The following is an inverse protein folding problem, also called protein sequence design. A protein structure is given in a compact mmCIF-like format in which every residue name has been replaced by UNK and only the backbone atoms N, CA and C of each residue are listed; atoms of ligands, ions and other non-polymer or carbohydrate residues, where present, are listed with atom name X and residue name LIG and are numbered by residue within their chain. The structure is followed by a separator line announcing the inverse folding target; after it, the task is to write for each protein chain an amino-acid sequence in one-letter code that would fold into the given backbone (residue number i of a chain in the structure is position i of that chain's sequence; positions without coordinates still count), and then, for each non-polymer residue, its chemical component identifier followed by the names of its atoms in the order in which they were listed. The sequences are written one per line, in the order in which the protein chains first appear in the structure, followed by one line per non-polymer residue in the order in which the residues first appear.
data_IF_567950037672
#
_entry.id   IF_567950037672
#
_cell.length_a   1.000
_cell.length_b   1.000
_cell.length_c   1.000
_cell.angle_alpha   90.00
_cell.angle_beta   90.00
_cell.angle_gamma   90.00
#
_symmetry.space_group_name_H-M   'P 1'
#
loop_
_entity.id
_entity.type
_entity.pdbx_description
1 polymer ?
#
# COMPACT_ATOMS: atom_id res chain seq x y z
N UNK A 1 -11.75 21.02 10.59
CA UNK A 1 -11.79 19.59 10.81
C UNK A 1 -11.68 19.35 9.33
N UNK A 2 -10.57 18.63 9.36
CA UNK A 2 -10.11 18.10 7.26
C UNK A 2 -11.38 17.05 7.16
N UNK A 3 -12.35 17.72 6.11
CA UNK A 3 -13.65 16.41 6.51
C UNK A 3 -13.11 15.06 5.18
N UNK A 4 -11.87 15.19 4.73
CA UNK A 4 -11.41 13.98 3.85
C UNK A 4 -11.06 12.86 5.44
N UNK A 5 -9.93 13.48 5.73
CA UNK A 5 -9.38 12.53 6.81
C UNK A 5 -10.59 11.61 7.52
N UNK A 6 -11.68 13.01 8.21
CA UNK A 6 -12.60 12.48 9.21
C UNK A 6 -13.55 11.11 8.69
N UNK A 7 -13.87 11.19 7.17
CA UNK A 7 -14.49 10.37 6.71
C UNK A 7 -13.35 9.04 6.82
N UNK A 8 -12.33 8.98 6.47
CA UNK A 8 -11.67 7.68 6.34
C UNK A 8 -11.15 7.37 7.48
N UNK A 9 -10.86 8.57 8.71
CA UNK A 9 -11.18 7.68 10.37
C UNK A 9 -12.30 6.92 10.36
N UNK A 10 -13.18 6.82 9.97
CA UNK A 10 -14.44 6.59 10.43
C UNK A 10 -14.62 4.68 9.03
N UNK A 11 -14.32 5.47 7.88
CA UNK A 11 -14.61 4.24 6.87
C UNK A 11 -13.49 2.89 7.19
N UNK A 12 -12.44 3.26 7.71
CA UNK A 12 -11.17 2.14 7.61
C UNK A 12 -11.28 2.09 8.97
N UNK A 13 -12.25 2.03 10.20
CA UNK A 13 -11.84 2.31 11.70
C UNK A 13 -10.37 2.79 12.32
N UNK A 14 -9.90 3.72 11.99
CA UNK A 14 -8.75 4.44 12.33
C UNK A 14 -8.49 4.97 13.40
N UNK A 15 -8.08 5.06 14.38
CA UNK A 15 -7.87 5.81 15.43
C UNK A 15 -6.46 6.81 15.68
N UNK A 16 -6.04 7.73 16.34
CA UNK A 16 -5.25 8.30 16.88
C UNK A 16 -4.13 8.84 15.94
N UNK A 17 -5.25 10.06 15.08
CA UNK A 17 -4.00 10.47 13.47
C UNK A 17 -3.26 11.32 14.37
N UNK A 18 -2.10 11.40 13.98
CA UNK A 18 -0.58 11.77 14.32
C UNK A 18 0.28 12.31 12.88
N UNK A 19 0.17 13.37 12.65
CA UNK A 19 0.50 13.83 11.64
C UNK A 19 2.25 13.97 10.99
N UNK A 20 2.08 13.36 10.30
CA UNK A 20 3.85 12.73 9.80
C UNK A 20 4.37 14.14 8.56
N UNK A 21 4.02 13.96 7.81
CA UNK A 21 4.45 15.20 6.56
C UNK A 21 3.21 15.53 6.38
N UNK A 22 3.77 16.67 5.52
CA UNK A 22 2.57 17.23 3.92
C UNK A 22 3.51 17.46 3.13
N UNK A 23 3.37 17.13 1.90
CA UNK A 23 4.49 17.12 0.86
C UNK A 23 3.02 18.14 -0.43
N UNK A 24 3.98 18.12 -1.90
CA UNK A 24 2.81 18.47 -2.95
C UNK A 24 1.70 17.65 -3.21
N UNK A 25 2.01 16.09 -3.18
CA UNK A 25 1.08 15.29 -3.60
C UNK A 25 0.13 14.57 -2.82
N UNK A 26 0.29 15.10 -0.81
CA UNK A 26 -0.34 14.54 -0.47
C UNK A 26 0.07 15.43 1.53
N UNK A 27 -1.00 14.73 2.02
CA UNK A 27 -0.45 14.78 4.01
C UNK A 27 -0.60 13.30 3.81
N UNK A 28 0.10 12.93 4.70
CA UNK A 28 0.80 11.67 5.58
C UNK A 28 0.08 11.71 7.39
N UNK A 29 -0.39 10.60 7.54
CA UNK A 29 -0.83 10.70 9.04
C UNK A 29 -0.57 9.39 9.51
N UNK A 30 0.16 9.06 10.77
CA UNK A 30 0.24 7.55 11.26
C UNK A 30 -0.95 7.78 11.82
N UNK A 31 -1.61 6.96 11.79
CA UNK A 31 -2.72 5.85 12.41
C UNK A 31 -2.68 4.59 12.92
N UNK A 32 -3.61 4.26 13.67
CA UNK A 32 -3.98 3.10 14.36
C UNK A 32 -4.88 2.22 13.60
N UNK A 33 -4.80 0.70 13.17
CA UNK A 33 -6.12 0.28 12.70
C UNK A 33 -5.35 -1.13 13.24
N UNK A 34 -6.37 -1.70 14.13
CA UNK A 34 -6.47 -3.02 14.90
C UNK A 34 -5.59 -3.25 15.56
N UNK A 35 -4.92 -1.89 16.24
CA UNK A 35 -4.01 -1.84 17.17
C UNK A 35 -2.51 -2.27 16.72
N UNK A 36 -2.36 -1.67 15.26
CA UNK A 36 -1.43 -2.07 14.30
C UNK A 36 -1.09 -0.65 13.49
N UNK A 37 0.07 0.15 14.19
CA UNK A 37 0.50 1.53 13.19
C UNK A 37 0.61 1.44 11.90
N UNK A 38 -0.23 1.90 11.25
CA UNK A 38 -0.25 2.23 9.70
C UNK A 38 0.23 3.70 9.21
N UNK A 39 0.18 4.00 8.02
CA UNK A 39 0.04 5.22 7.45
C UNK A 39 -0.99 5.81 6.41
N UNK A 40 -2.16 6.59 7.31
CA UNK A 40 -2.85 7.48 6.11
C UNK A 40 -2.15 8.60 5.12
N UNK A 41 -2.36 8.39 4.27
CA UNK A 41 -2.08 9.34 2.93
C UNK A 41 -2.86 10.03 2.01
N UNK A 42 -3.37 10.91 2.57
CA UNK A 42 -4.32 11.47 1.76
C UNK A 42 -3.96 12.57 0.50
N UNK A 43 -4.11 12.30 -0.97
CA UNK A 43 -3.82 12.81 -1.83
C UNK A 43 -4.32 14.12 -2.33
N UNK A 44 -3.51 14.95 -2.31
CA UNK A 44 -4.07 15.82 -3.43
C UNK A 44 -4.75 16.26 -4.73
N UNK A 45 -5.35 16.55 -5.34
CA UNK A 45 -5.65 16.69 -6.53
C UNK A 45 -4.71 15.98 -7.33
N UNK A 46 -3.53 16.97 -7.10
CA UNK A 46 -2.62 16.73 -8.25
C UNK A 46 -1.70 14.99 -7.88
N UNK A 47 -1.82 14.66 -6.28
CA UNK A 47 -1.10 13.29 -6.01
C UNK A 47 -2.36 12.38 -6.86
N UNK A 48 -3.92 12.65 -6.46
CA UNK A 48 -4.48 11.44 -7.17
C UNK A 48 -4.20 11.31 -9.04
N UNK A 49 -3.69 12.53 -9.72
CA UNK A 49 -3.04 12.84 -10.81
C UNK A 49 -1.95 11.85 -11.40
N UNK A 50 -0.82 11.97 -10.48
CA UNK A 50 0.15 11.27 -10.71
C UNK A 50 0.38 10.11 -10.15
N UNK A 51 -0.13 9.77 -9.05
CA UNK A 51 0.51 8.56 -7.72
C UNK A 51 -0.99 7.80 -7.79
N UNK A 52 -2.25 7.32 -8.18
CA UNK A 52 -3.55 6.82 -8.25
C UNK A 52 -2.81 5.64 -8.59
N UNK A 53 -2.01 5.34 -10.20
CA UNK A 53 -1.43 4.15 -10.43
C UNK A 53 -0.87 3.73 -9.43
N UNK A 54 -0.19 3.92 -8.52
CA UNK A 54 0.74 3.20 -7.45
C UNK A 54 -0.31 2.05 -6.89
N UNK A 55 -1.77 2.56 -6.53
CA UNK A 55 -2.38 1.98 -5.47
C UNK A 55 -2.70 0.83 -6.40
N UNK A 56 -3.08 0.85 -7.82
CA UNK A 56 -3.22 -0.22 -8.47
C UNK A 56 -2.22 -1.53 -8.77
N UNK A 57 -1.35 -0.78 -8.99
CA UNK A 57 0.10 -1.28 -9.04
C UNK A 57 0.20 -2.22 -7.93
N UNK A 58 -0.09 -1.78 -6.66
CA UNK A 58 0.09 -2.62 -5.03
C UNK A 58 -0.96 -3.51 -4.99
N UNK A 59 -1.83 -3.42 -5.29
CA UNK A 59 -3.24 -4.60 -5.29
C UNK A 59 -2.47 -5.81 -6.49
N UNK A 60 -2.28 -5.24 -7.51
CA UNK A 60 -1.66 -6.19 -8.32
C UNK A 60 -0.82 -7.01 -7.90
N UNK A 61 0.25 -6.37 -7.55
CA UNK A 61 1.61 -7.16 -6.98
C UNK A 61 1.23 -7.84 -6.17
N UNK A 62 0.22 -7.20 -4.72
CA UNK A 62 -0.31 -8.56 -3.56
C UNK A 62 -0.75 -9.33 -3.90
N UNK A 63 -1.80 -9.17 -5.17
CA UNK A 63 -2.41 -10.62 -5.35
C UNK A 63 -1.57 -11.65 -6.30
N UNK A 64 -1.00 -10.78 -7.05
CA UNK A 64 -0.15 -11.72 -7.91
C UNK A 64 0.94 -12.41 -7.06
N UNK A 65 1.62 -11.95 -6.06
CA UNK A 65 2.78 -12.47 -5.02
C UNK A 65 1.79 -13.67 -4.43
N UNK A 66 0.32 -13.46 -3.73
CA UNK A 66 -0.43 -14.35 -2.98
C UNK A 66 -0.56 -15.74 -4.48
N UNK A 67 -0.83 -15.26 -5.18
CA UNK A 67 -0.85 -16.30 -6.63
C UNK A 67 0.13 -17.29 -6.39
N UNK A 68 1.85 -16.82 -6.63
CA UNK A 68 2.68 -17.17 -6.93
C UNK A 68 3.15 -18.13 -5.44
N UNK A 69 2.72 -17.39 -4.83
CA UNK A 69 3.38 -18.71 -3.22
C UNK A 69 2.04 -19.35 -2.93
N UNK A 70 0.73 -19.69 -3.33
CA UNK A 70 0.06 -20.68 -3.73
C UNK A 70 0.41 -21.93 -4.52
N UNK A 71 1.02 -21.40 -5.63
CA UNK A 71 1.35 -22.42 -7.01
C UNK A 71 2.78 -23.03 -6.14
N UNK A 72 3.35 -22.13 -5.58
CA UNK A 72 4.84 -22.25 -4.72
C UNK A 72 4.88 -23.38 -3.90
N UNK A 73 3.73 -23.19 -2.93
CA UNK A 73 3.22 -24.57 -1.94
C UNK A 73 2.78 -25.91 -2.89
N UNK A 74 1.90 -25.30 -3.89
CA UNK A 74 1.40 -26.89 -4.42
C UNK A 74 2.39 -27.75 -5.03
N UNK A 75 3.62 -26.73 -5.13
CA UNK A 75 4.39 -27.87 -6.41
C UNK A 75 5.63 -28.31 -4.98
N UNK A 76 5.09 -28.52 -3.81
CA UNK A 76 6.21 -28.66 -2.72
C UNK A 76 7.32 -27.65 -2.43
N UNK A 77 8.06 -26.53 -2.75
CA UNK A 77 8.89 -25.59 -2.86
C UNK A 77 8.68 -25.10 -1.22
N UNK A 78 9.66 -25.20 -0.40
CA UNK A 78 9.45 -24.75 0.92
C UNK A 78 10.39 -23.02 0.30
N UNK A 79 9.01 -22.37 0.52
CA UNK A 79 9.26 -20.50 0.49
C UNK A 79 10.11 -20.30 1.31
N UNK A 80 10.87 -19.11 0.13
CA UNK A 80 11.93 -18.10 1.42
C UNK A 80 12.02 -17.06 0.44
N UNK A 81 12.46 -17.41 -0.96
CA UNK A 81 13.59 -16.51 -1.61
C UNK A 81 12.37 -16.29 -3.34
N UNK A 82 11.59 -16.91 -3.25
CA UNK A 82 10.70 -17.05 -4.84
C UNK A 82 9.48 -15.57 -4.96
N UNK A 83 8.83 -14.75 -3.40
CA UNK A 83 8.16 -14.18 -4.05
C UNK A 83 9.05 -12.69 -3.85
N UNK A 84 10.38 -12.54 -3.60
CA UNK A 84 11.09 -11.51 -3.54
C UNK A 84 11.40 -10.98 -4.75
N UNK A 85 12.30 -12.30 -5.09
CA UNK A 85 13.05 -12.18 -6.81
C UNK A 85 11.66 -12.23 -7.96
N UNK A 86 10.34 -12.35 -7.49
CA UNK A 86 9.47 -12.55 -9.08
C UNK A 86 9.10 -10.84 -8.53
N UNK A 87 9.33 -10.10 -7.66
CA UNK A 87 8.37 -9.00 -7.27
C UNK A 87 9.54 -8.20 -8.39
N UNK A 88 10.60 -8.07 -7.95
CA UNK A 88 12.01 -7.78 -8.32
C UNK A 88 12.42 -7.64 -9.85
N UNK A 89 11.81 -9.05 -10.66
CA UNK A 89 11.87 -9.26 -12.40
C UNK A 89 10.70 -8.21 -12.54
N UNK A 90 9.94 -8.26 -12.01
CA UNK A 90 8.85 -7.22 -12.88
C UNK A 90 9.46 -5.94 -12.04
N UNK A 91 9.52 -5.36 -11.97
CA UNK A 91 9.91 -3.58 -10.98
C UNK A 91 10.98 -3.62 -12.35
N UNK A 92 12.13 -4.66 -12.04
CA UNK A 92 12.75 -4.16 -13.41
C UNK A 92 12.10 -3.99 -15.09
N UNK A 93 11.66 -2.75 -15.42
CA UNK A 93 11.33 -2.43 -16.69
C UNK A 93 12.79 -2.23 -17.13
N UNK A 94 13.59 -2.30 -17.89
CA UNK A 94 14.63 -1.50 -18.50
C UNK A 94 14.17 -0.06 -19.35
N UNK A 95 14.83 0.86 -19.03
CA UNK A 95 14.96 2.25 -19.58
C UNK A 95 14.34 2.33 -21.38
#
# INVERSE_FOLDING_TARGET
MNTHLAYYLAEWPLSDPQPLAQTFTGSLSIVQHENQPAVLKLLTPIGVSDEQSGAAALAFTFAYACLSAAWSLEDGNEEKDAIAELIQSHLNVPD
#
